data_IF_097149422268
#
_entry.id   IF_097149422268
#
_cell.length_a   1.000
_cell.length_b   1.000
_cell.length_c   1.000
_cell.angle_alpha   90.00
_cell.angle_beta   90.00
_cell.angle_gamma   90.00
#
_symmetry.space_group_name_H-M   'P 1'
#
loop_
_entity.id
_entity.type
_entity.pdbx_description
1 polymer ?
#
# COMPACT_ATOMS: atom_id res chain seq x y z
N UNK A 1 -26.62 7.89 -3.34
CA UNK A 1 -25.90 6.98 -3.44
C UNK A 1 -24.45 7.11 -3.23
N UNK A 2 -23.61 6.87 -1.88
CA UNK A 2 -22.15 7.23 -1.62
C UNK A 2 -21.61 5.77 -2.25
N UNK A 3 -20.70 5.75 -2.73
CA UNK A 3 -20.36 4.17 -3.61
C UNK A 3 -18.82 3.83 -3.26
N UNK A 4 -18.68 4.88 -2.04
CA UNK A 4 -17.28 4.39 -1.15
C UNK A 4 -16.98 3.13 -1.04
N UNK A 5 -17.25 2.14 -0.77
CA UNK A 5 -16.59 0.24 -0.81
C UNK A 5 -15.22 0.47 0.14
N UNK A 6 -15.13 0.04 1.22
CA UNK A 6 -13.99 0.58 2.09
C UNK A 6 -12.83 -0.44 1.35
N UNK A 7 -11.67 -0.55 1.22
CA UNK A 7 -10.70 -1.78 1.16
C UNK A 7 -11.03 -3.19 1.74
N UNK A 8 -10.22 -4.00 1.44
CA UNK A 8 -10.40 -5.52 2.40
C UNK A 8 -10.18 -5.42 3.43
N UNK A 9 -11.06 -5.93 4.24
CA UNK A 9 -10.32 -6.31 5.62
C UNK A 9 -9.81 -7.36 6.12
N UNK A 10 -9.04 -7.40 7.14
CA UNK A 10 -7.96 -8.81 8.04
C UNK A 10 -8.55 -9.34 8.39
N UNK A 11 -9.63 -9.41 8.46
CA UNK A 11 -10.53 -10.22 9.68
C UNK A 11 -12.01 -10.66 8.93
N UNK A 12 -12.55 -11.72 9.54
CA UNK A 12 -13.36 -12.63 9.37
C UNK A 12 -14.28 -11.75 9.88
N UNK A 13 -15.65 -11.54 9.28
CA UNK A 13 -16.75 -10.66 9.91
C UNK A 13 -17.95 -11.31 10.25
N UNK A 14 -17.66 -12.93 10.08
CA UNK A 14 -18.52 -14.01 11.01
C UNK A 14 -18.01 -14.63 11.90
N UNK A 15 -16.41 -14.85 12.12
CA UNK A 15 -15.80 -15.29 13.27
C UNK A 15 -14.69 -14.13 13.98
N UNK A 16 -14.65 -13.10 13.40
CA UNK A 16 -13.38 -12.34 14.23
C UNK A 16 -11.93 -12.66 13.58
N UNK A 17 -11.80 -13.82 13.28
CA UNK A 17 -10.48 -14.15 13.26
C UNK A 17 -9.53 -13.69 12.18
N UNK A 18 -8.51 -13.15 11.66
CA UNK A 18 -7.32 -12.74 11.22
C UNK A 18 -7.42 -13.88 10.06
N UNK A 19 -7.46 -13.65 8.45
CA UNK A 19 -7.22 -14.56 7.08
C UNK A 19 -5.60 -14.83 7.24
N UNK A 20 -5.64 -16.52 6.44
CA UNK A 20 -4.39 -16.63 6.04
C UNK A 20 -3.92 -16.23 5.33
N UNK A 21 -2.78 -16.05 4.78
CA UNK A 21 -2.17 -16.08 3.31
C UNK A 21 -2.68 -16.46 2.10
N UNK A 22 -2.94 -16.73 1.16
CA UNK A 22 -3.60 -17.72 0.21
C UNK A 22 -4.87 -17.83 0.53
N UNK A 23 -5.71 -17.95 1.69
CA UNK A 23 -7.18 -18.67 2.22
C UNK A 23 -8.37 -17.85 1.32
N UNK A 24 -9.15 -18.68 1.33
CA UNK A 24 -10.02 -18.36 0.02
C UNK A 24 -11.70 -17.45 1.31
N UNK A 25 -11.70 -16.48 0.24
CA UNK A 25 -12.48 -15.48 1.31
C UNK A 25 -13.78 -15.02 0.35
N UNK A 26 -14.59 -14.92 0.80
CA UNK A 26 -16.03 -14.51 0.23
C UNK A 26 -16.10 -13.47 1.22
N UNK A 27 -16.46 -12.10 -0.18
CA UNK A 27 -17.03 -10.75 0.07
C UNK A 27 -18.11 -10.69 -0.47
N UNK A 28 -19.01 -10.00 0.21
CA UNK A 28 -20.43 -9.31 0.08
C UNK A 28 -20.00 -7.74 0.57
N UNK A 29 -21.20 -6.98 -0.33
CA UNK A 29 -21.68 -5.89 0.26
C UNK A 29 -23.04 -5.68 0.31
N UNK A 30 -23.45 -5.48 1.99
CA UNK A 30 -24.50 -5.04 2.14
C UNK A 30 -24.56 -3.71 2.37
N UNK A 31 -26.22 -3.60 2.35
CA UNK A 31 -26.90 -2.12 2.67
C UNK A 31 -26.61 -2.08 4.21
N UNK A 32 -25.97 -0.78 4.77
CA UNK A 32 -26.01 0.03 5.70
C UNK A 32 -26.61 1.08 5.66
N UNK A 33 -26.41 1.79 7.34
CA UNK A 33 -26.85 3.09 7.63
C UNK A 33 -26.14 4.07 6.85
N UNK A 34 -24.85 4.43 6.21
CA UNK A 34 -24.30 4.99 5.24
C UNK A 34 -23.99 4.62 3.84
N UNK A 35 -24.56 3.84 3.83
CA UNK A 35 -24.26 3.36 1.89
C UNK A 35 -23.92 1.88 1.79
N UNK A 36 -22.92 1.57 1.48
CA UNK A 36 -22.98 -0.04 0.92
C UNK A 36 -21.86 -0.23 1.89
N UNK A 37 -21.61 -1.03 2.63
CA UNK A 37 -20.34 -2.15 3.46
C UNK A 37 -20.26 -3.54 3.10
N UNK A 38 -18.61 -3.80 3.07
CA UNK A 38 -17.94 -4.49 2.63
C UNK A 38 -18.24 -5.58 3.87
N UNK A 39 -18.69 -6.77 3.71
CA UNK A 39 -17.96 -7.81 4.54
C UNK A 39 -16.99 -9.07 4.28
N UNK A 40 -16.31 -9.69 4.73
CA UNK A 40 -15.39 -10.68 3.89
C UNK A 40 -15.65 -11.71 5.10
N UNK A 41 -15.78 -13.18 4.37
CA UNK A 41 -15.77 -14.33 5.27
C UNK A 41 -14.88 -15.01 4.67
N UNK A 42 -14.53 -15.87 5.65
CA UNK A 42 -13.87 -17.23 5.70
C UNK A 42 -14.76 -18.44 4.68
N UNK A 43 -13.72 -19.08 3.80
CA UNK A 43 -14.90 -20.49 3.55
C UNK A 43 -15.80 -21.03 4.85
N UNK A 44 -15.28 -21.58 5.34
CA UNK A 44 -16.30 -22.39 6.29
C UNK A 44 -17.08 -21.23 7.01
N UNK A 45 -16.92 -20.08 7.39
CA UNK A 45 -17.97 -19.52 7.66
C UNK A 45 -19.08 -19.30 6.76
N UNK A 46 -18.71 -18.70 5.69
CA UNK A 46 -19.43 -18.69 4.60
C UNK A 46 -20.18 -20.18 4.10
N UNK A 47 -19.83 -21.07 4.34
CA UNK A 47 -20.04 -22.58 4.03
C UNK A 47 -21.67 -22.72 5.08
N UNK A 48 -21.60 -22.42 6.44
CA UNK A 48 -22.29 -22.47 7.22
C UNK A 48 -23.89 -21.89 7.02
N UNK A 49 -23.77 -20.96 6.16
CA UNK A 49 -25.11 -20.00 5.81
C UNK A 49 -25.96 -19.57 6.86
N UNK A 50 -25.72 -19.77 7.72
CA UNK A 50 -26.82 -18.99 9.00
C UNK A 50 -26.01 -17.57 9.42
N UNK A 51 -24.93 -17.44 9.37
CA UNK A 51 -23.41 -16.17 9.04
C UNK A 51 -24.09 -14.73 7.71
N UNK A 52 -24.94 -15.38 6.76
CA UNK A 52 -25.21 -14.92 5.57
C UNK A 52 -26.11 -13.35 5.79
N UNK A 53 -25.47 -12.39 5.17
CA UNK A 53 -26.34 -10.82 5.65
C UNK A 53 -27.26 -10.89 3.98
N UNK A 54 -28.41 -10.65 3.99
CA UNK A 54 -28.88 -10.24 3.03
C UNK A 54 -27.94 -9.59 2.48
N UNK A 55 -27.27 -9.57 1.10
CA UNK A 55 -26.19 -8.57 0.09
C UNK A 55 -26.44 -8.26 -1.32
N UNK A 56 -26.49 -7.59 -1.90
CA UNK A 56 -26.49 -7.20 -3.28
C UNK A 56 -25.63 -7.43 -4.24
N UNK A 57 -24.33 -8.34 -3.79
CA UNK A 57 -23.41 -9.03 -4.52
C UNK A 57 -22.89 -9.26 -3.65
N UNK A 58 -22.28 -10.44 -4.42
CA UNK A 58 -20.81 -11.19 -3.43
C UNK A 58 -19.88 -11.50 -4.84
N UNK A 59 -18.79 -11.87 -3.93
CA UNK A 59 -17.20 -12.88 -5.12
C UNK A 59 -16.60 -13.25 -4.18
N UNK A 60 -15.70 -14.07 -4.85
CA UNK A 60 -14.84 -15.26 -4.15
C UNK A 60 -13.80 -14.98 -4.98
N UNK A 61 -12.62 -14.85 -3.86
CA UNK A 61 -10.82 -14.61 -3.87
C UNK A 61 -9.80 -14.99 -2.92
N UNK A 62 -8.96 -15.06 -3.15
CA UNK A 62 -7.60 -15.28 -2.25
C UNK A 62 -6.97 -14.24 -1.48
N UNK A 63 -7.24 -14.46 -0.72
CA UNK A 63 -6.82 -13.41 0.66
C UNK A 63 -5.15 -13.04 0.04
N UNK A 64 -4.83 -12.09 -0.04
CA UNK A 64 -2.94 -11.45 0.02
C UNK A 64 -2.70 -11.17 0.86
N UNK A 65 -1.87 -11.20 2.22
CA UNK A 65 -1.46 -10.39 3.01
C UNK A 65 -0.71 -9.11 2.54
N UNK A 66 -0.46 -8.50 3.19
CA UNK A 66 0.41 -7.15 2.30
C UNK A 66 1.73 -7.22 2.38
N UNK A 67 2.58 -7.13 1.54
CA UNK A 67 3.90 -7.78 1.96
C UNK A 67 4.46 -7.01 3.39
N UNK A 68 5.14 -7.54 4.19
CA UNK A 68 5.87 -6.14 5.42
C UNK A 68 6.59 -5.13 4.70
N UNK A 69 6.06 -4.07 5.75
CA UNK A 69 6.23 -2.53 4.80
C UNK A 69 8.10 -2.92 5.11
N UNK A 70 8.85 -3.56 4.37
CA UNK A 70 10.12 -3.37 4.45
C UNK A 70 10.60 -1.84 3.94
N UNK A 71 11.06 -1.41 5.67
CA UNK A 71 11.71 -0.16 5.54
C UNK A 71 13.08 0.19 4.51
N UNK A 72 12.70 0.00 3.40
CA UNK A 72 13.31 0.81 2.35
C UNK A 72 14.24 2.33 2.83
N UNK A 73 15.43 1.54 2.84
CA UNK A 73 16.55 2.65 3.30
C UNK A 73 15.99 3.78 2.55
N UNK A 74 15.88 4.99 3.57
CA UNK A 74 15.13 6.28 2.73
C UNK A 74 15.83 6.57 1.49
N UNK A 75 15.12 6.55 0.54
CA UNK A 75 15.71 7.17 -1.34
C UNK A 75 16.63 8.41 -0.94
N UNK A 76 15.92 8.86 0.41
CA UNK A 76 16.81 10.32 0.60
C UNK A 76 18.50 9.87 0.97
N UNK A 77 18.93 8.80 1.64
CA UNK A 77 19.81 8.24 1.98
C UNK A 77 20.41 8.01 0.89
N UNK A 78 20.15 6.77 0.39
CA UNK A 78 20.83 6.29 -1.30
C UNK A 78 21.15 7.46 -1.91
N UNK A 79 20.15 9.23 -2.25
CA UNK A 79 20.87 9.73 -2.87
C UNK A 79 21.66 10.53 -2.57
N UNK A 80 21.74 10.83 -1.42
CA UNK A 80 23.02 11.52 -0.84
C UNK A 80 24.55 10.63 -1.14
N UNK A 81 24.75 9.73 -0.78
CA UNK A 81 25.43 9.10 -0.98
C UNK A 81 25.93 8.71 -2.87
N UNK A 82 24.66 8.86 -3.17
CA UNK A 82 25.11 8.89 -5.03
C UNK A 82 25.61 10.42 -5.30
N UNK A 83 24.89 11.82 -4.93
CA UNK A 83 25.23 13.06 -5.14
C UNK A 83 26.84 13.07 -4.47
N UNK A 84 27.44 12.68 -3.10
CA UNK A 84 29.18 12.81 -2.55
C UNK A 84 29.39 11.91 -3.88
N UNK A 85 29.45 11.00 -4.08
CA UNK A 85 29.71 10.04 -5.64
C UNK A 85 30.20 10.80 -6.44
N UNK A 86 29.06 11.15 -7.09
CA UNK A 86 29.07 11.90 -8.34
C UNK A 86 30.24 13.20 -7.92
N UNK A 87 29.58 14.09 -7.10
CA UNK A 87 30.75 15.49 -6.93
C UNK A 87 32.27 14.89 -6.55
N UNK A 88 32.43 13.75 -6.34
CA UNK A 88 33.91 13.19 -6.16
C UNK A 88 34.99 13.48 -7.69
N UNK A 89 34.00 13.05 -8.59
CA UNK A 89 34.38 13.30 -9.91
C UNK A 89 34.72 14.64 -10.72
N UNK A 90 35.91 15.18 -11.39
CA UNK A 90 35.56 16.47 -12.42
C UNK A 90 34.32 16.58 -13.45
N UNK A 91 33.57 16.95 -13.10
CA UNK A 91 32.25 17.22 -14.17
C UNK A 91 32.67 18.50 -14.34
N UNK A 92 32.53 18.78 -15.72
CA UNK A 92 32.13 19.96 -17.07
C UNK A 92 30.72 21.26 -16.72
N UNK A 93 30.90 21.90 -16.62
CA UNK A 93 29.77 22.40 -16.77
C UNK A 93 28.87 22.42 -17.82
N UNK A 94 27.55 22.03 -17.43
CA UNK A 94 26.66 22.44 -18.81
C UNK A 94 26.70 20.58 -19.41
N UNK A 95 27.68 19.70 -18.57
CA UNK A 95 27.40 18.35 -18.92
C UNK A 95 26.26 17.60 -18.64
N UNK A 96 25.82 16.70 -18.66
CA UNK A 96 24.53 15.58 -18.64
C UNK A 96 24.60 15.00 -17.25
N UNK A 97 25.85 15.41 -16.34
CA UNK A 97 26.38 14.38 -15.23
C UNK A 97 25.92 15.79 -14.67
N UNK A 98 26.05 16.83 -14.75
CA UNK A 98 25.99 18.13 -13.72
C UNK A 98 24.45 18.19 -13.74
N UNK A 99 23.63 18.14 -14.78
CA UNK A 99 22.16 17.20 -14.25
C UNK A 99 21.37 16.52 -13.06
N UNK A 100 22.43 15.74 -13.56
CA UNK A 100 22.21 14.54 -12.63
C UNK A 100 22.44 14.89 -11.26
N UNK A 101 23.18 15.36 -11.25
CA UNK A 101 23.92 16.12 -9.58
C UNK A 101 22.40 17.24 -9.25
N UNK A 102 22.74 18.48 -10.21
CA UNK A 102 21.02 18.87 -9.57
C UNK A 102 20.03 18.60 -9.41
N UNK A 103 19.70 17.47 -10.25
CA UNK A 103 18.32 16.65 -9.67
C UNK A 103 18.63 15.84 -8.15
N UNK A 104 19.43 15.64 -8.22
CA UNK A 104 19.59 14.95 -6.51
C UNK A 104 20.02 15.82 -5.41
N UNK A 105 20.27 16.99 -5.72
CA UNK A 105 20.10 18.19 -5.01
C UNK A 105 19.13 18.71 -4.80
N UNK A 106 18.31 18.49 -5.77
CA UNK A 106 16.57 19.58 -5.24
C UNK A 106 15.85 18.23 -4.60
N UNK A 107 16.23 17.12 -4.86
CA UNK A 107 15.40 15.96 -4.15
C UNK A 107 15.95 16.12 -3.03
N UNK A 108 17.04 15.85 -2.50
CA UNK A 108 17.27 15.76 -1.01
C UNK A 108 16.88 17.32 -0.39
N UNK A 109 16.70 18.98 -0.83
CA UNK A 109 16.55 19.59 -0.22
C UNK A 109 15.10 19.34 -0.06
N UNK A 110 14.10 19.24 -1.09
CA UNK A 110 12.83 19.03 -0.92
C UNK A 110 12.30 18.05 -0.33
N UNK A 111 13.20 17.38 0.03
CA UNK A 111 12.99 16.29 1.37
C UNK A 111 13.45 16.66 2.99
N UNK A 112 14.22 17.99 2.90
CA UNK A 112 15.21 18.44 3.97
C UNK A 112 16.21 18.01 4.29
N UNK A 113 17.08 17.13 3.62
CA UNK A 113 17.81 16.49 4.21
C UNK A 113 19.13 17.00 3.92
N UNK A 114 19.50 17.77 2.72
CA UNK A 114 20.74 18.68 2.40
C UNK A 114 20.05 19.93 3.21
N UNK A 115 21.69 19.83 4.35
CA UNK A 115 21.55 21.11 5.12
C UNK A 115 22.58 22.38 4.44
N UNK A 116 21.84 23.50 3.56
CA UNK A 116 23.35 24.52 3.03
C UNK A 116 23.78 25.39 4.09
N UNK A 117 24.91 25.71 4.65
CA UNK A 117 25.15 26.27 5.72
C UNK A 117 26.07 27.41 5.09
#
# INVERSE_FOLDING_TARGET
MDWSIRPRGETCAGSGRKFADGEVVYTVLVAGDGGMERKDYAEAEWARGESRPTYFCFWKGKFQRAPPKVEKEPPAAKAEAELRRRLAEPVQAQSPEARVIFLFALLLERRKVLVVR
#
